data_IF_815293682474
#
_entry.id   IF_815293682474
#
_cell.length_a   1.000
_cell.length_b   1.000
_cell.length_c   1.000
_cell.angle_alpha   90.00
_cell.angle_beta   90.00
_cell.angle_gamma   90.00
#
_symmetry.space_group_name_H-M   'P 1'
#
loop_
_entity.id
_entity.type
_entity.pdbx_description
1 polymer ?
#
# COMPACT_ATOMS: atom_id res chain seq x y z
N UNK A 1 10.42 46.98 -48.43
CA UNK A 1 9.04 46.36 -48.10
C UNK A 1 9.74 45.53 -47.51
N UNK A 2 10.13 44.76 -46.44
CA UNK A 2 10.73 43.90 -45.62
C UNK A 2 9.64 42.58 -45.42
N UNK A 3 9.54 41.84 -46.55
CA UNK A 3 9.01 40.37 -46.50
C UNK A 3 9.19 39.42 -45.10
N UNK A 4 9.42 39.40 -43.93
CA UNK A 4 8.91 38.86 -42.80
C UNK A 4 8.38 37.38 -43.00
N UNK A 5 8.84 36.90 -43.49
CA UNK A 5 8.43 35.15 -43.53
C UNK A 5 7.90 34.74 -42.04
N UNK A 6 6.56 35.09 -41.72
CA UNK A 6 5.99 34.06 -40.53
C UNK A 6 5.98 32.59 -40.71
N UNK A 7 7.17 32.02 -40.02
CA UNK A 7 6.97 30.47 -39.91
C UNK A 7 5.68 29.89 -39.00
N UNK A 8 5.03 29.20 -39.54
CA UNK A 8 4.01 28.66 -39.08
C UNK A 8 4.34 28.31 -37.46
N UNK A 9 3.40 28.47 -36.43
CA UNK A 9 3.34 28.11 -35.00
C UNK A 9 3.71 26.69 -35.12
N UNK A 10 4.44 26.56 -34.13
CA UNK A 10 4.67 24.09 -33.91
C UNK A 10 3.38 23.81 -33.66
N UNK A 11 3.00 22.52 -34.65
CA UNK A 11 1.86 21.71 -34.18
C UNK A 11 1.63 21.69 -32.90
N UNK A 12 0.48 21.91 -31.88
CA UNK A 12 -0.22 22.04 -30.81
C UNK A 12 0.14 20.60 -30.79
N UNK A 13 0.84 20.01 -29.39
CA UNK A 13 0.43 18.30 -29.18
C UNK A 13 -0.94 18.00 -29.03
N UNK A 14 -1.37 16.45 -29.51
CA UNK A 14 -2.21 16.13 -29.41
C UNK A 14 -2.94 16.35 -28.45
N UNK A 15 -4.54 16.56 -27.89
CA UNK A 15 -5.49 16.54 -26.76
C UNK A 15 -5.08 15.51 -26.35
N UNK A 16 -4.47 16.02 -24.98
CA UNK A 16 -4.10 14.73 -23.91
C UNK A 16 -5.62 14.55 -22.87
N UNK A 17 -5.57 13.02 -23.01
CA UNK A 17 -6.75 12.29 -22.87
C UNK A 17 -6.81 12.90 -21.41
N UNK A 18 -8.14 13.28 -20.85
CA UNK A 18 -8.45 13.54 -19.74
C UNK A 18 -9.19 12.52 -19.13
N UNK A 19 -8.88 12.55 -17.67
CA UNK A 19 -9.70 11.24 -16.94
C UNK A 19 -10.70 12.28 -15.83
N UNK A 20 -11.63 12.03 -16.36
CA UNK A 20 -13.08 12.14 -15.15
C UNK A 20 -12.87 11.90 -14.06
N UNK A 21 -12.45 12.64 -12.76
CA UNK A 21 -12.48 12.83 -12.00
C UNK A 21 -13.54 11.73 -10.63
N UNK A 22 -14.40 11.97 -11.25
CA UNK A 22 -15.66 10.96 -10.40
C UNK A 22 -15.05 9.61 -10.93
N UNK A 23 -14.89 9.42 -12.50
CA UNK A 23 -14.33 8.36 -12.56
C UNK A 23 -13.24 7.73 -12.04
N UNK A 24 -11.98 8.44 -11.78
CA UNK A 24 -11.24 8.02 -11.07
C UNK A 24 -11.40 7.72 -9.72
N UNK A 25 -11.79 8.31 -8.99
CA UNK A 25 -12.07 7.84 -7.25
C UNK A 25 -13.48 7.12 -6.96
N UNK A 26 -14.00 6.85 -8.40
CA UNK A 26 -15.28 6.45 -7.14
C UNK A 26 -15.47 4.48 -7.59
N UNK A 27 -14.13 4.22 -8.05
CA UNK A 27 -13.72 2.26 -8.25
C UNK A 27 -13.30 2.39 -6.58
N UNK A 28 -14.10 1.31 -5.97
CA UNK A 28 -14.11 0.44 -4.94
C UNK A 28 -12.28 -0.26 -4.68
N UNK A 29 -12.62 -0.90 -6.49
CA UNK A 29 -11.37 -1.89 -6.18
C UNK A 29 -10.03 -1.49 -6.79
N UNK A 30 -9.30 -0.32 -6.40
CA UNK A 30 -7.92 0.08 -6.74
C UNK A 30 -8.47 1.09 -8.27
N UNK A 31 -7.63 1.96 -8.58
CA UNK A 31 -7.64 2.83 -9.80
C UNK A 31 -7.53 1.83 -10.97
N UNK A 32 -8.47 2.06 -12.21
CA UNK A 32 -8.66 1.60 -13.45
C UNK A 32 -7.03 1.52 -13.90
N UNK A 33 -7.25 0.47 -14.77
CA UNK A 33 -5.24 0.11 -15.69
C UNK A 33 -5.37 1.46 -16.68
N UNK A 34 -6.60 1.77 -17.13
CA UNK A 34 -6.51 2.86 -17.93
C UNK A 34 -6.08 3.92 -17.41
N UNK A 35 -7.18 4.62 -16.76
CA UNK A 35 -6.33 5.53 -15.62
C UNK A 35 -5.32 5.78 -15.40
N UNK A 36 -4.27 4.79 -14.83
CA UNK A 36 -3.18 4.61 -14.53
C UNK A 36 -2.34 4.64 -15.77
N UNK A 37 -2.89 3.96 -17.15
CA UNK A 37 -1.64 3.92 -18.06
C UNK A 37 -1.74 5.42 -18.80
N UNK A 38 -2.91 6.26 -18.23
CA UNK A 38 -3.00 7.52 -18.77
C UNK A 38 -2.36 8.41 -17.69
N UNK A 39 -2.10 8.29 -16.69
CA UNK A 39 -1.63 8.88 -15.60
C UNK A 39 0.31 8.96 -15.18
N UNK A 40 0.51 7.38 -15.44
CA UNK A 40 2.34 7.36 -15.29
C UNK A 40 2.75 7.99 -16.22
N UNK A 41 2.57 7.96 -17.51
CA UNK A 41 3.83 8.55 -18.19
C UNK A 41 4.17 10.12 -18.29
N UNK A 42 2.67 10.72 -17.93
CA UNK A 42 3.21 12.04 -17.93
C UNK A 42 3.51 12.26 -15.98
N UNK A 43 3.36 11.39 -15.12
CA UNK A 43 3.98 11.55 -14.01
C UNK A 43 5.08 11.28 -13.41
N UNK A 44 5.72 10.35 -14.28
CA UNK A 44 6.92 9.87 -14.58
C UNK A 44 8.12 10.84 -15.15
N UNK A 45 7.69 11.12 -15.94
CA UNK A 45 8.36 12.81 -17.04
C UNK A 45 8.23 13.62 -15.63
N UNK A 46 7.73 14.34 -15.02
CA UNK A 46 7.66 14.91 -13.75
C UNK A 46 8.09 15.09 -12.87
N UNK A 47 8.76 13.72 -12.42
CA UNK A 47 9.59 14.04 -11.29
C UNK A 47 10.87 12.71 -11.48
N UNK A 48 12.07 13.26 -10.51
CA UNK A 48 13.37 11.94 -10.64
C UNK A 48 12.61 10.43 -9.84
N UNK A 49 12.03 10.62 -8.83
CA UNK A 49 11.23 9.15 -8.41
C UNK A 49 10.23 8.97 -8.39
N UNK A 50 9.36 7.62 -8.39
CA UNK A 50 7.88 7.48 -7.79
C UNK A 50 8.02 6.97 -6.95
N UNK A 51 7.11 7.02 -6.14
CA UNK A 51 6.32 6.47 -4.73
C UNK A 51 5.40 5.85 -5.34
N UNK A 52 5.59 4.13 -5.13
CA UNK A 52 4.06 3.72 -5.45
C UNK A 52 3.89 3.21 -4.38
N UNK A 53 2.41 3.05 -4.10
CA UNK A 53 2.02 2.42 -3.13
C UNK A 53 1.20 0.93 -3.44
N UNK A 54 1.35 -0.49 -2.87
CA UNK A 54 0.68 -1.81 -3.24
C UNK A 54 0.11 -2.13 -2.22
N UNK A 55 -0.66 -3.37 -2.21
CA UNK A 55 -1.12 -3.75 -1.19
C UNK A 55 -3.20 -3.57 -1.34
N UNK A 56 -3.48 -3.54 -0.07
CA UNK A 56 -5.12 -3.23 0.40
C UNK A 56 -5.34 -1.82 0.97
N UNK A 57 -6.68 -2.11 1.95
CA UNK A 57 -7.23 -0.74 1.76
C UNK A 57 -6.34 0.34 2.72
N UNK A 58 -5.47 -0.37 3.70
CA UNK A 58 -4.93 0.77 4.10
C UNK A 58 -4.41 2.21 3.44
N UNK A 59 -3.63 1.77 1.84
CA UNK A 59 -3.25 2.71 0.70
C UNK A 59 -4.25 3.09 -0.30
N UNK A 60 -5.39 2.11 -0.63
CA UNK A 60 -6.95 2.50 -1.01
C UNK A 60 -7.35 2.99 -0.58
N UNK A 61 -7.29 3.99 0.25
CA UNK A 61 -8.58 4.68 1.10
C UNK A 61 -9.39 5.60 0.57
N UNK A 62 -9.60 5.98 -1.33
CA UNK A 62 -9.76 6.89 -1.71
C UNK A 62 -11.56 6.53 -1.70
N UNK A 63 -12.22 5.41 -1.84
CA UNK A 63 -13.87 5.38 -1.35
C UNK A 63 -14.08 5.65 -0.07
N UNK A 64 -13.36 5.82 1.20
CA UNK A 64 -13.85 5.76 2.39
C UNK A 64 -13.65 7.44 2.43
N UNK A 65 -13.41 8.48 2.06
CA UNK A 65 -13.36 10.00 2.02
C UNK A 65 -14.02 10.42 0.81
N UNK A 66 -14.96 11.61 1.73
CA UNK A 66 -15.81 11.99 0.73
C UNK A 66 -14.91 13.77 0.88
N UNK A 67 -13.95 14.18 1.65
CA UNK A 67 -13.26 14.88 1.40
C UNK A 67 -12.37 15.53 -0.17
N UNK A 68 -12.97 16.27 -0.70
CA UNK A 68 -12.16 16.90 -2.09
C UNK A 68 -11.42 17.90 -2.08
N UNK A 69 -9.96 17.89 -2.66
CA UNK A 69 -9.11 19.01 -2.47
C UNK A 69 -8.91 19.46 -3.92
N UNK A 70 -8.58 20.90 -4.64
CA UNK A 70 -7.69 21.06 -5.37
C UNK A 70 -6.70 20.15 -5.80
N UNK A 71 -6.97 19.46 -7.09
CA UNK A 71 -5.50 18.83 -7.88
C UNK A 71 -4.27 19.56 -7.78
N UNK A 72 -4.41 20.53 -8.10
CA UNK A 72 -3.21 21.17 -8.14
C UNK A 72 -2.44 20.65 -6.73
N UNK A 73 -3.16 21.02 -5.32
CA UNK A 73 -2.36 20.33 -4.20
C UNK A 73 -1.69 18.95 -4.16
N UNK A 74 -2.06 18.44 -5.06
CA UNK A 74 -1.19 17.06 -5.44
C UNK A 74 -0.50 16.95 -6.36
N UNK A 75 -0.53 18.34 -6.95
CA UNK A 75 0.74 18.21 -8.35
C UNK A 75 0.17 18.56 -9.91
N UNK A 76 0.99 19.24 -10.43
CA UNK A 76 0.74 19.84 -11.48
C UNK A 76 0.11 18.38 -12.31
N UNK A 77 0.87 17.47 -12.41
CA UNK A 77 0.21 16.40 -13.38
C UNK A 77 -1.58 15.96 -12.78
N UNK A 78 -1.52 16.31 -11.60
CA UNK A 78 -2.97 15.41 -11.36
C UNK A 78 -4.02 16.79 -11.70
N UNK A 79 -3.65 17.84 -11.58
CA UNK A 79 -4.39 18.89 -12.09
C UNK A 79 -4.71 19.11 -13.65
N UNK A 80 -3.59 18.67 -14.41
CA UNK A 80 -3.53 18.73 -15.88
C UNK A 80 -4.79 17.67 -16.43
N UNK A 81 -4.80 16.48 -15.68
CA UNK A 81 -5.31 15.24 -16.51
C UNK A 81 -6.43 14.77 -15.50
N UNK A 82 -6.39 15.41 -14.42
CA UNK A 82 -8.45 15.44 -13.80
C UNK A 82 -9.06 16.24 -14.32
N UNK A 83 -10.85 15.74 -14.47
CA UNK A 83 -11.73 16.31 -15.20
C UNK A 83 -12.68 16.18 -13.97
N UNK A 84 -13.61 17.80 -13.30
CA UNK A 84 -12.68 18.74 -13.24
C UNK A 84 -11.36 18.20 -12.55
N UNK A 85 -10.31 19.61 -12.07
CA UNK A 85 -8.94 19.18 -11.57
C UNK A 85 -9.53 18.94 -9.47
N UNK A 86 -10.07 18.14 -9.35
CA UNK A 86 -10.17 17.78 -7.60
C UNK A 86 -9.78 16.20 -7.35
N UNK A 87 -9.10 15.93 -6.12
CA UNK A 87 -8.52 15.11 -5.79
C UNK A 87 -9.24 14.63 -4.42
N UNK A 88 -9.59 13.08 -4.14
CA UNK A 88 -9.67 12.99 -3.11
C UNK A 88 -8.45 13.04 -1.42
N UNK A 89 -9.05 13.19 -0.50
CA UNK A 89 -7.86 13.89 0.77
C UNK A 89 -7.03 12.28 0.80
N UNK A 90 -6.87 11.47 0.08
CA UNK A 90 -6.57 10.34 0.29
C UNK A 90 -4.79 9.99 0.65
N UNK A 91 -4.21 8.71 1.33
CA UNK A 91 -2.88 8.88 1.36
C UNK A 91 -2.26 9.59 0.05
N UNK A 92 -2.50 9.40 -0.93
CA UNK A 92 -1.32 9.36 -1.99
C UNK A 92 -2.04 10.82 -2.65
N UNK A 93 -3.03 11.51 -2.21
CA UNK A 93 -3.17 12.85 -2.55
C UNK A 93 -2.10 13.34 -1.21
N UNK A 94 -2.11 13.12 0.11
CA UNK A 94 -1.09 13.76 1.13
C UNK A 94 0.14 14.17 0.98
N UNK A 95 0.88 12.51 0.54
CA UNK A 95 2.23 12.13 -0.24
C UNK A 95 2.47 13.28 -0.75
N UNK A 96 2.10 13.51 -2.11
CA UNK A 96 2.19 14.44 -3.05
C UNK A 96 2.01 15.89 -2.86
N UNK A 97 1.04 16.36 -1.88
CA UNK A 97 0.57 17.36 -0.98
C UNK A 97 2.07 17.72 -0.12
N UNK A 98 2.61 17.12 0.48
CA UNK A 98 3.91 17.39 1.45
C UNK A 98 5.08 17.23 0.40
N UNK A 99 5.18 16.67 -0.87
CA UNK A 99 6.10 17.02 -1.32
C UNK A 99 6.40 18.26 -2.15
N UNK A 100 5.57 18.62 -2.62
CA UNK A 100 4.84 20.34 -3.32
C UNK A 100 5.05 21.09 -2.00
N UNK A 101 4.85 21.33 -1.07
CA UNK A 101 5.38 21.78 0.09
C UNK A 101 6.81 21.67 0.19
N UNK A 102 7.46 20.68 0.60
CA UNK A 102 9.25 20.74 0.46
C UNK A 102 9.27 21.56 -0.34
N UNK A 103 9.48 20.74 -1.64
CA UNK A 103 9.74 21.72 -2.87
C UNK A 103 9.84 23.39 -2.98
N UNK A 104 8.11 23.85 -2.62
CA UNK A 104 7.95 25.39 -2.37
C UNK A 104 9.22 25.89 -1.54
N UNK A 105 8.62 25.11 -0.33
CA UNK A 105 10.01 25.91 1.05
C UNK A 105 11.69 26.21 0.35
N UNK A 106 11.99 24.95 -0.28
CA UNK A 106 13.16 24.88 -0.46
C UNK A 106 13.49 26.11 -1.94
N UNK A 107 12.36 26.22 -2.59
CA UNK A 107 12.51 27.33 -3.61
C UNK A 107 12.43 28.85 -2.71
N UNK A 108 11.92 29.18 -2.07
CA UNK A 108 11.73 30.54 -1.05
C UNK A 108 12.75 30.59 -0.53
N UNK A 109 13.11 29.37 0.13
CA UNK A 109 14.32 29.70 1.97
C UNK A 109 15.49 29.45 0.51
N UNK A 110 15.85 30.60 0.28
CA UNK A 110 17.80 30.76 -0.52
C UNK A 110 18.73 30.52 0.64
N UNK A 111 18.70 28.87 1.34
CA UNK A 111 19.82 28.13 1.55
C UNK A 111 21.12 27.78 0.89
N UNK A 112 22.23 28.65 1.10
CA UNK A 112 23.64 28.29 0.58
C UNK A 112 24.01 27.42 0.69
N UNK A 113 23.42 25.83 0.82
CA UNK A 113 24.01 24.59 1.10
C UNK A 113 24.26 24.16 0.43
N UNK A 114 25.58 23.66 -0.70
CA UNK A 114 25.65 22.91 -1.75
C UNK A 114 25.38 21.63 -1.71
N UNK A 115 25.34 20.85 -0.72
CA UNK A 115 24.91 19.49 -0.63
C UNK A 115 22.95 18.76 -0.84
N UNK A 116 22.73 19.13 -2.25
CA UNK A 116 23.42 17.63 -2.43
C UNK A 116 22.30 16.97 -2.58
N UNK A 117 21.06 16.92 -3.07
CA UNK A 117 20.19 15.42 -3.41
C UNK A 117 18.51 16.08 -3.57
N UNK A 118 17.78 17.06 -3.87
CA UNK A 118 16.59 17.29 -4.09
C UNK A 118 16.17 16.54 -5.17
N UNK A 119 16.30 15.09 -5.11
CA UNK A 119 15.08 14.13 -5.75
C UNK A 119 14.04 14.93 -5.62
N UNK A 120 12.86 15.12 -6.75
CA UNK A 120 12.16 15.05 -6.87
C UNK A 120 11.03 13.83 -6.84
N UNK A 121 9.78 13.85 -5.53
CA UNK A 121 9.14 12.57 -5.56
C UNK A 121 7.74 13.01 -6.38
N UNK A 122 7.07 11.95 -6.91
CA UNK A 122 5.76 12.27 -6.85
C UNK A 122 5.21 10.55 -6.57
N UNK A 123 3.63 10.80 -5.82
CA UNK A 123 3.26 9.36 -5.15
C UNK A 123 2.12 8.92 -6.48
N UNK A 124 1.67 7.34 -6.81
CA UNK A 124 0.62 6.88 -7.51
C UNK A 124 0.08 5.81 -6.58
N UNK A 125 -1.35 5.87 -6.59
CA UNK A 125 -1.92 4.79 -6.13
C UNK A 125 -1.95 3.76 -7.44
N UNK A 126 -1.32 2.40 -6.50
CA UNK A 126 -1.96 1.09 -7.44
C UNK A 126 -1.95 -0.11 -6.44
N UNK A 127 -2.69 -0.01 -4.86
CA UNK A 127 -2.94 -0.46 -4.28
C UNK A 127 -4.37 -0.97 -4.21
N UNK A 128 -5.24 -1.74 -4.06
CA UNK A 128 -6.34 -2.54 -4.45
C UNK A 128 -7.18 -2.98 -2.63
N UNK A 129 -7.90 -2.18 -2.85
CA UNK A 129 -9.03 -2.25 -1.83
C UNK A 129 -9.50 -3.58 -1.46
N UNK A 130 -9.59 -3.98 -0.35
CA UNK A 130 -10.60 -5.39 0.26
C UNK A 130 -9.87 -6.39 -0.31
N UNK A 131 -8.09 -6.59 -0.83
CA UNK A 131 -7.54 -7.90 -1.23
C UNK A 131 -6.77 -8.25 -0.56
N UNK A 132 -6.61 -9.81 -0.48
CA UNK A 132 -5.98 -10.24 0.23
C UNK A 132 -4.26 -10.99 -0.12
N UNK A 133 -3.69 -11.66 0.82
CA UNK A 133 -2.27 -12.13 0.26
C UNK A 133 -2.54 -13.45 -0.58
N UNK A 134 -4.00 -14.21 -0.22
CA UNK A 134 -4.28 -15.48 -0.47
C UNK A 134 -5.03 -14.91 -2.20
N UNK A 135 -5.16 -13.87 -2.69
CA UNK A 135 -5.56 -13.68 -4.37
C UNK A 135 -4.35 -13.38 -5.14
N UNK A 136 -2.97 -13.10 -4.15
CA UNK A 136 -1.98 -13.02 -4.85
C UNK A 136 -0.83 -14.11 -4.98
N UNK A 137 -1.11 -15.47 -4.00
CA UNK A 137 -0.34 -16.40 -3.95
C UNK A 137 0.02 -16.63 -5.24
N UNK A 138 -1.09 -17.32 -6.31
CA UNK A 138 -0.69 -17.70 -7.47
C UNK A 138 -0.18 -17.05 -8.37
N UNK A 139 -0.69 -15.35 -8.91
CA UNK A 139 -0.52 -14.59 -9.79
C UNK A 139 -0.97 -13.21 -9.57
N UNK A 140 0.00 -12.57 -9.30
CA UNK A 140 0.14 -10.57 -9.19
C UNK A 140 -1.60 -10.17 -9.91
N UNK A 141 -2.13 -9.34 -9.17
CA UNK A 141 -2.89 -8.35 -9.77
C UNK A 141 -2.96 -7.71 -10.68
N UNK A 142 -3.79 -7.16 -11.48
CA UNK A 142 -3.27 -6.39 -12.85
C UNK A 142 -2.78 -5.11 -12.47
N UNK A 143 -2.82 -4.46 -10.81
CA UNK A 143 -2.15 -3.51 -11.05
C UNK A 143 -0.92 -3.62 -10.11
N UNK A 144 -0.82 -4.71 -9.51
CA UNK A 144 1.02 -5.52 -8.81
C UNK A 144 1.85 -5.55 -10.22
N UNK A 145 0.82 -6.09 -11.43
CA UNK A 145 1.94 -6.47 -12.05
C UNK A 145 2.28 -4.77 -13.37
N UNK A 146 1.07 -3.95 -13.14
CA UNK A 146 2.12 -2.65 -13.56
C UNK A 146 2.68 -1.64 -12.61
N UNK A 147 2.85 -2.29 -11.23
CA UNK A 147 3.96 -1.82 -10.84
C UNK A 147 5.38 -2.30 -11.20
N UNK A 148 5.15 -3.95 -11.17
CA UNK A 148 6.33 -5.11 -11.62
C UNK A 148 6.86 -4.49 -13.27
N UNK A 149 6.24 -3.62 -13.64
CA UNK A 149 6.61 -3.89 -15.20
C UNK A 149 6.86 -2.32 -15.19
N UNK A 150 7.04 -1.35 -14.44
CA UNK A 150 7.51 0.13 -13.98
C UNK A 150 8.06 0.16 -13.47
N UNK A 151 8.08 -0.09 -12.56
CA UNK A 151 8.99 0.31 -11.53
C UNK A 151 10.31 0.58 -11.62
N UNK A 152 11.49 1.71 -10.87
CA UNK A 152 12.47 2.01 -11.32
C UNK A 152 13.17 1.39 -10.09
N UNK A 153 14.82 1.80 -9.99
CA UNK A 153 15.29 1.42 -9.27
C UNK A 153 15.65 2.80 -8.37
N UNK A 154 15.40 4.11 -8.77
CA UNK A 154 14.99 5.68 -8.01
C UNK A 154 13.98 5.28 -7.30
N UNK A 155 13.52 4.43 -7.29
CA UNK A 155 11.61 4.86 -6.83
C UNK A 155 11.57 4.28 -5.63
N UNK A 156 10.58 4.36 -5.08
CA UNK A 156 10.14 3.43 -3.51
C UNK A 156 8.91 2.90 -4.28
N UNK A 157 8.73 1.68 -2.90
CA UNK A 157 7.89 0.91 -2.91
C UNK A 157 6.99 0.83 -1.69
N UNK A 158 5.95 1.44 -1.05
CA UNK A 158 5.49 1.28 0.30
C UNK A 158 3.84 -0.03 -0.52
N UNK A 159 4.37 -0.76 0.89
CA UNK A 159 3.22 -2.03 0.67
C UNK A 159 2.70 -2.28 2.06
N UNK A 160 1.04 -2.15 2.01
CA UNK A 160 0.24 -2.24 3.04
C UNK A 160 -0.66 -3.41 2.74
N UNK A 161 -0.60 -4.67 3.31
CA UNK A 161 -1.39 -6.49 3.15
C UNK A 161 -0.90 -6.99 4.34
N UNK A 162 -2.08 -7.62 4.26
CA UNK A 162 -2.80 -8.61 5.23
C UNK A 162 -3.36 -8.25 6.16
N UNK A 163 -3.76 -7.03 6.57
CA UNK A 163 -5.25 -6.58 7.14
C UNK A 163 -6.66 -7.54 6.97
N UNK A 164 -6.90 -7.62 5.22
CA UNK A 164 -7.82 -8.08 5.08
C UNK A 164 -7.44 -9.62 5.11
N UNK A 165 -6.29 -10.30 5.49
CA UNK A 165 -6.31 -11.81 5.66
C UNK A 165 -6.47 -12.44 7.10
N UNK A 166 -7.01 -11.21 7.81
CA UNK A 166 -7.16 -11.13 9.51
C UNK A 166 -8.89 -11.01 9.43
N UNK A 167 -9.14 -9.31 8.62
CA UNK A 167 -9.92 -9.32 9.66
C UNK A 167 -11.46 -9.16 8.07
N UNK A 168 -11.16 -9.38 7.26
CA UNK A 168 -12.17 -9.39 6.00
C UNK A 168 -12.77 -10.47 5.52
N UNK A 169 -11.44 -11.50 4.94
CA UNK A 169 -11.15 -12.81 4.25
C UNK A 169 -10.55 -13.77 5.18
N UNK A 170 -10.41 -14.15 6.40
CA UNK A 170 -9.55 -15.24 7.02
C UNK A 170 -10.11 -16.25 6.42
N UNK A 171 -8.26 -16.93 6.44
CA UNK A 171 -8.42 -18.38 5.98
C UNK A 171 -8.79 -19.27 7.12
N UNK A 172 -9.77 -20.14 6.97
CA UNK A 172 -9.98 -20.92 8.27
C UNK A 172 -8.68 -21.21 8.87
N UNK A 173 -7.27 -21.34 8.61
CA UNK A 173 -6.10 -21.63 9.58
C UNK A 173 -5.73 -20.22 10.03
N UNK A 174 -5.88 -18.99 9.49
CA UNK A 174 -6.08 -17.71 10.12
C UNK A 174 -6.68 -17.90 11.66
N UNK A 175 -8.34 -18.36 10.97
CA UNK A 175 -9.18 -18.11 12.17
C UNK A 175 -8.80 -19.00 12.83
N UNK A 176 -8.21 -20.34 12.90
CA UNK A 176 -7.84 -21.33 13.94
C UNK A 176 -6.48 -20.79 14.87
N UNK A 177 -5.55 -20.26 13.75
CA UNK A 177 -4.49 -19.73 14.84
C UNK A 177 -4.39 -18.76 15.68
N UNK A 178 -5.52 -17.62 14.97
CA UNK A 178 -5.53 -16.61 15.32
C UNK A 178 -6.74 -17.04 17.10
N UNK A 179 -7.81 -17.77 17.08
CA UNK A 179 -8.55 -18.05 17.96
C UNK A 179 -7.79 -18.92 18.83
N UNK A 180 -6.82 -20.51 18.65
CA UNK A 180 -5.81 -20.64 19.29
C UNK A 180 -4.68 -19.76 20.09
N UNK A 181 -4.26 -18.68 19.99
CA UNK A 181 -3.62 -17.40 20.41
C UNK A 181 -3.98 -17.03 21.42
N UNK A 182 -5.69 -16.62 20.76
CA UNK A 182 -6.62 -15.25 21.87
C UNK A 182 -7.38 -16.11 22.61
N UNK A 183 -7.88 -17.38 22.53
CA UNK A 183 -8.85 -17.66 23.08
C UNK A 183 -8.14 -19.19 24.11
N UNK A 184 -7.33 -19.91 23.56
CA UNK A 184 -6.91 -21.19 24.24
C UNK A 184 -5.51 -20.96 24.91
N UNK A 185 -4.60 -19.72 25.21
CA UNK A 185 -3.30 -19.79 25.42
C UNK A 185 -3.75 -18.55 26.46
N UNK A 186 -2.74 -18.63 27.58
CA UNK A 186 -2.59 -17.59 28.85
C UNK A 186 -1.82 -16.42 27.89
N UNK A 187 -2.13 -15.25 28.32
CA UNK A 187 -1.75 -14.21 27.79
C UNK A 187 0.07 -14.09 27.94
N UNK A 188 1.02 -14.67 29.35
CA UNK A 188 1.88 -15.18 29.83
C UNK A 188 2.81 -16.17 28.35
N UNK A 189 1.98 -16.83 28.40
CA UNK A 189 2.87 -17.64 26.95
C UNK A 189 2.87 -17.12 25.32
N UNK A 190 1.83 -16.08 25.69
CA UNK A 190 2.24 -15.02 24.04
C UNK A 190 3.33 -14.04 23.77
N UNK A 191 3.28 -13.67 25.53
CA UNK A 191 4.39 -12.84 26.18
C UNK A 191 5.62 -13.54 25.49
N UNK A 192 5.81 -14.61 26.12
CA UNK A 192 7.39 -15.55 26.23
C UNK A 192 7.29 -16.25 24.83
N UNK A 193 5.99 -15.90 23.95
CA UNK A 193 6.48 -16.64 22.76
C UNK A 193 7.16 -16.08 21.58
N UNK A 194 8.05 -17.35 20.89
CA UNK A 194 8.96 -17.01 20.04
C UNK A 194 8.70 -18.09 18.85
N UNK A 195 9.35 -17.45 17.67
CA UNK A 195 9.47 -18.22 16.45
C UNK A 195 11.11 -18.13 16.15
N UNK A 196 11.43 -19.48 16.04
CA UNK A 196 12.71 -20.41 15.26
C UNK A 196 13.01 -20.24 13.84
N UNK A 197 11.76 -19.97 13.07
CA UNK A 197 11.96 -19.83 11.63
C UNK A 197 10.43 -19.95 11.03
N UNK A 198 10.57 -20.25 9.78
CA UNK A 198 9.34 -20.28 8.64
C UNK A 198 9.72 -21.20 7.69
N UNK A 199 8.65 -21.77 7.15
CA UNK A 199 9.24 -22.43 6.10
C UNK A 199 8.97 -21.53 4.56
N UNK A 200 10.22 -21.76 4.18
CA UNK A 200 10.75 -20.31 2.74
C UNK A 200 9.59 -20.67 1.45
N UNK A 201 8.05 -21.27 1.91
CA UNK A 201 7.66 -21.76 0.33
C UNK A 201 6.43 -20.81 0.86
N UNK A 202 5.80 -20.08 -0.53
CA UNK A 202 3.96 -19.33 -0.32
C UNK A 202 3.28 -20.64 -0.08
N UNK A 203 1.83 -20.43 -0.09
CA UNK A 203 1.03 -21.29 -0.05
C UNK A 203 0.40 -21.39 -0.95
N UNK A 204 0.35 -23.04 -1.84
CA UNK A 204 -0.44 -22.81 -3.21
C UNK A 204 -1.80 -22.98 -3.35
N UNK A 205 -2.59 -23.11 -1.98
CA UNK A 205 -3.97 -23.98 -1.83
C UNK A 205 -4.27 -23.33 -0.34
N UNK A 206 -5.37 -22.50 -0.61
CA UNK A 206 -6.41 -22.11 0.86
C UNK A 206 -6.08 -20.92 2.06
N UNK A 207 -4.63 -20.85 2.39
CA UNK A 207 -3.56 -20.62 3.34
C UNK A 207 -3.28 -22.04 3.89
N UNK A 208 -3.54 -22.94 4.10
CA UNK A 208 -3.41 -24.34 4.87
C UNK A 208 -1.97 -25.18 3.83
N UNK A 209 -1.37 -25.09 3.79
CA UNK A 209 -0.26 -25.76 2.93
C UNK A 209 1.41 -25.51 3.61
N UNK A 210 2.48 -25.27 2.97
CA UNK A 210 3.82 -24.35 3.93
C UNK A 210 3.57 -23.96 5.30
N UNK A 211 2.48 -23.21 5.54
CA UNK A 211 1.93 -22.41 6.53
C UNK A 211 1.84 -22.82 7.79
N UNK A 212 1.31 -24.20 7.49
CA UNK A 212 0.90 -25.25 8.53
C UNK A 212 2.06 -26.10 9.35
N UNK A 213 3.38 -25.89 8.44
CA UNK A 213 4.44 -26.93 8.18
C UNK A 213 5.05 -25.62 9.44
N UNK A 214 4.92 -24.82 9.17
CA UNK A 214 5.74 -23.62 10.29
C UNK A 214 5.50 -23.51 11.62
N UNK A 215 4.05 -23.95 12.03
CA UNK A 215 3.52 -23.75 13.66
C UNK A 215 4.44 -24.90 14.10
N UNK A 216 5.29 -26.02 13.67
CA UNK A 216 6.28 -26.41 13.93
C UNK A 216 7.53 -25.77 14.17
N UNK A 217 8.01 -25.25 14.09
CA UNK A 217 8.91 -23.69 14.25
C UNK A 217 8.82 -22.27 15.02
N UNK A 218 8.11 -22.28 16.12
CA UNK A 218 7.03 -21.72 16.86
C UNK A 218 6.63 -22.51 18.07
N UNK A 219 6.67 -21.44 19.59
CA UNK A 219 6.09 -21.74 20.54
C UNK A 219 5.50 -20.59 21.11
N UNK A 220 4.11 -20.71 21.08
CA UNK A 220 3.00 -21.29 20.84
C UNK A 220 3.04 -21.62 19.11
N UNK A 221 2.35 -22.86 18.78
CA UNK A 221 2.36 -23.57 17.33
C UNK A 221 1.91 -22.20 16.29
N UNK A 222 0.73 -21.81 16.54
CA UNK A 222 -0.12 -21.00 16.38
C UNK A 222 0.48 -19.02 15.84
N UNK A 223 2.30 -19.48 16.65
CA UNK A 223 2.48 -18.03 16.16
C UNK A 223 3.39 -18.57 14.86
N UNK A 224 4.05 -19.26 14.34
CA UNK A 224 4.67 -19.87 13.58
C UNK A 224 4.00 -19.90 12.21
N UNK A 225 2.35 -20.14 12.14
CA UNK A 225 1.46 -19.70 11.35
C UNK A 225 1.52 -18.33 10.92
N UNK A 226 1.54 -17.50 12.10
CA UNK A 226 1.52 -15.92 11.78
C UNK A 226 2.68 -15.48 11.02
N UNK A 227 3.99 -15.76 11.32
CA UNK A 227 5.35 -15.23 11.30
C UNK A 227 5.32 -15.67 9.59
N UNK A 228 4.69 -16.89 9.09
CA UNK A 228 4.54 -17.61 8.18
C UNK A 228 3.82 -16.21 7.11
N UNK A 229 2.78 -15.78 7.49
CA UNK A 229 1.30 -15.05 7.16
C UNK A 229 2.23 -13.82 6.80
N UNK A 230 2.85 -13.12 8.15
CA UNK A 230 3.17 -11.73 7.64
C UNK A 230 4.81 -11.50 7.84
N UNK A 231 5.47 -12.57 7.24
CA UNK A 231 6.93 -12.67 7.27
C UNK A 231 7.09 -12.91 5.57
N UNK A 232 7.22 -14.43 5.30
CA UNK A 232 7.97 -15.08 4.14
C UNK A 232 6.54 -15.23 3.15
N UNK A 233 5.21 -15.12 3.16
CA UNK A 233 4.30 -14.78 2.12
C UNK A 233 4.45 -13.19 1.92
N UNK A 234 4.42 -11.93 2.88
CA UNK A 234 4.21 -10.58 2.18
C UNK A 234 5.69 -10.80 1.76
N UNK A 235 7.03 -11.28 2.45
CA UNK A 235 8.35 -11.25 1.46
C UNK A 235 8.11 -11.75 -0.42
N UNK A 236 7.47 -13.19 0.04
CA UNK A 236 7.64 -13.48 -1.71
C UNK A 236 6.84 -12.93 -2.23
N UNK A 237 5.25 -11.78 -1.83
CA UNK A 237 4.53 -11.23 -2.73
C UNK A 237 5.75 -10.05 -3.27
N UNK A 238 6.48 -9.49 -2.26
CA UNK A 238 7.25 -8.22 -2.48
C UNK A 238 8.46 -8.49 -3.60
N UNK A 239 8.69 -9.87 -3.26
CA UNK A 239 9.70 -10.33 -4.28
C UNK A 239 8.90 -10.28 -5.82
N UNK A 240 7.73 -10.88 -6.05
CA UNK A 240 7.07 -10.92 -7.04
C UNK A 240 7.08 -9.24 -7.81
N UNK A 241 6.45 -8.84 -6.79
CA UNK A 241 6.19 -7.14 -7.49
C UNK A 241 7.39 -6.61 -7.76
N UNK A 242 8.84 -6.74 -7.24
CA UNK A 242 9.93 -6.52 -7.27
C UNK A 242 11.05 -7.22 -8.19
N UNK A 243 10.51 -8.69 -9.10
CA UNK A 243 11.22 -9.45 -9.82
C UNK A 243 11.50 -9.09 -11.07
N UNK A 244 11.48 -7.67 -11.59
CA UNK A 244 11.77 -7.24 -12.65
C UNK A 244 13.58 -5.96 -12.20
N UNK A 245 12.27 -5.02 -11.28
CA UNK A 245 13.35 -3.94 -10.88
C UNK A 245 13.26 -3.78 -9.31
N UNK A 246 14.61 -4.12 -8.92
CA UNK A 246 14.40 -3.61 -6.86
C UNK A 246 14.60 -2.35 -7.15
N UNK A 247 13.75 -1.37 -6.37
CA UNK A 247 13.73 -0.06 -5.91
C UNK A 247 14.54 0.19 -4.94
N UNK A 248 14.59 1.41 -4.84
CA UNK A 248 15.88 1.93 -3.88
C UNK A 248 15.48 1.89 -2.45
N UNK A 249 14.20 2.16 -2.21
CA UNK A 249 13.62 1.18 -0.89
C UNK A 249 12.39 0.93 -0.56
N UNK A 250 11.99 -0.21 -0.11
CA UNK A 250 11.27 -0.59 -0.18
C UNK A 250 10.29 -0.73 1.63
N UNK A 251 9.31 -0.04 1.75
CA UNK A 251 8.73 0.18 3.31
C UNK A 251 7.34 -0.73 3.36
N UNK A 252 7.07 -1.53 4.68
CA UNK A 252 6.18 -2.44 4.71
C UNK A 252 5.57 -2.06 5.86
N UNK A 253 3.93 -1.66 5.85
CA UNK A 253 3.07 -1.33 6.48
C UNK A 253 2.46 -2.48 7.25
N UNK A 254 2.47 -2.66 8.37
CA UNK A 254 1.14 -3.97 9.29
C UNK A 254 0.19 -3.26 9.68
N UNK A 255 -0.34 -4.29 10.31
CA UNK A 255 -1.94 -3.78 10.51
C UNK A 255 -1.66 -3.65 11.90
N UNK A 256 -2.38 -2.39 11.69
CA UNK A 256 -2.32 -0.94 13.04
C UNK A 256 -2.87 -1.35 13.72
N UNK A 257 -2.68 -0.57 15.21
CA UNK A 257 -3.18 -0.80 16.90
C UNK A 257 -5.13 -0.33 16.35
N UNK A 258 -5.88 -1.38 16.31
CA UNK A 258 -7.20 -0.50 16.27
C UNK A 258 -7.59 0.11 17.49
N UNK A 259 -8.73 0.94 16.96
CA UNK A 259 -9.07 2.21 18.08
C UNK A 259 -9.70 1.66 19.57
N UNK A 260 -9.32 2.02 20.89
CA UNK A 260 -9.69 1.51 21.86
C UNK A 260 -10.80 2.10 22.38
N UNK A 261 -11.42 3.29 21.86
CA UNK A 261 -12.19 3.89 22.00
C UNK A 261 -13.63 2.84 21.53
N UNK A 262 -13.58 1.53 20.95
CA UNK A 262 -14.56 0.93 20.55
C UNK A 262 -15.09 2.07 19.36
N UNK A 263 -15.34 2.88 18.32
CA UNK A 263 -15.87 3.34 17.76
C UNK A 263 -16.75 2.41 16.70
N UNK A 264 -17.74 2.55 16.07
CA UNK A 264 -18.81 1.71 15.15
C UNK A 264 -17.74 1.96 13.68
N UNK A 265 -17.12 0.42 13.56
CA UNK A 265 -16.66 0.25 12.00
C UNK A 265 -16.93 -0.55 11.44
N UNK A 266 -16.45 -1.42 10.05
CA UNK A 266 -16.68 -2.08 9.60
C UNK A 266 -15.96 -3.57 9.87
N UNK A 267 -14.82 -3.07 10.52
CA UNK A 267 -13.74 -4.38 11.48
C UNK A 267 -14.53 -4.85 12.52
N UNK A 268 -15.66 -3.98 13.50
CA UNK A 268 -16.34 -4.09 14.89
C UNK A 268 -16.90 -5.96 14.47
N UNK A 269 -17.46 -6.52 14.10
CA UNK A 269 -17.98 -7.75 13.89
C UNK A 269 -16.04 -8.81 14.17
N UNK A 270 -15.45 -8.71 13.18
CA UNK A 270 -14.36 -9.66 13.46
C UNK A 270 -13.74 -9.03 14.49
N UNK A 271 -13.20 -7.73 15.35
CA UNK A 271 -12.37 -7.09 16.22
C UNK A 271 -13.72 -7.98 17.17
N UNK A 272 -14.65 -8.53 17.46
CA UNK A 272 -15.92 -8.94 18.33
C UNK A 272 -14.94 -10.24 18.46
N UNK A 273 -15.48 -10.76 17.72
CA UNK A 273 -15.13 -12.46 17.37
C UNK A 273 -13.59 -12.67 18.08
N UNK A 274 -12.40 -12.07 17.66
CA UNK A 274 -11.05 -11.80 18.39
C UNK A 274 -11.03 -11.21 19.60
N UNK A 275 -12.21 -11.29 20.15
CA UNK A 275 -12.25 -10.39 21.89
C UNK A 275 -11.95 -9.08 22.01
N UNK A 276 -11.03 -8.73 20.99
CA UNK A 276 -10.74 -7.07 21.71
C UNK A 276 -11.57 -6.01 21.98
N UNK A 277 -12.90 -6.34 22.26
CA UNK A 277 -14.10 -5.41 22.67
C UNK A 277 -13.99 -6.00 24.54
N UNK A 278 -13.53 -6.53 24.91
CA UNK A 278 -13.13 -7.12 26.09
C UNK A 278 -11.79 -7.58 26.70
N UNK A 279 -11.06 -7.71 26.04
CA UNK A 279 -9.49 -7.72 26.18
C UNK A 279 -8.37 -7.46 25.23
N UNK A 280 -8.35 -6.17 25.06
CA UNK A 280 -8.10 -5.39 23.84
C UNK A 280 -6.30 -5.57 24.14
N UNK A 281 -5.68 -5.34 25.34
CA UNK A 281 -4.43 -5.54 25.63
C UNK A 281 -3.63 -6.64 25.04
N UNK A 282 -4.66 -7.86 25.23
CA UNK A 282 -4.31 -9.29 24.47
C UNK A 282 -4.15 -8.86 22.69
N UNK A 283 -5.00 -8.89 22.66
CA UNK A 283 -5.12 -8.71 21.07
C UNK A 283 -3.77 -7.81 20.57
N UNK A 284 -3.57 -6.29 20.91
CA UNK A 284 -2.72 -5.90 20.63
C UNK A 284 -1.23 -6.33 20.96
N UNK A 285 -1.08 -7.16 22.42
CA UNK A 285 -0.25 -7.66 22.35
C UNK A 285 0.21 -9.05 21.12
N UNK A 286 -0.72 -9.50 20.70
CA UNK A 286 -0.64 -10.72 19.17
C UNK A 286 0.11 -9.71 18.22
N UNK A 287 -0.33 -8.55 17.73
CA UNK A 287 0.02 -7.71 17.08
C UNK A 287 1.19 -7.57 17.01
N UNK A 288 2.21 -6.85 18.37
CA UNK A 288 3.33 -6.58 18.64
C UNK A 288 4.20 -7.67 18.19
N UNK A 289 3.49 -8.89 18.75
CA UNK A 289 3.91 -9.99 18.60
C UNK A 289 4.30 -10.65 17.21
N UNK A 290 3.40 -10.43 16.48
CA UNK A 290 3.72 -10.57 14.56
C UNK A 290 4.48 -9.51 14.37
N UNK A 291 4.27 -8.15 14.71
CA UNK A 291 5.09 -7.28 13.95
C UNK A 291 7.05 -7.88 14.18
N UNK A 292 7.23 -7.99 15.98
CA UNK A 292 8.45 -8.63 16.13
C UNK A 292 9.03 -9.33 15.69
N UNK A 293 8.26 -10.46 15.08
CA UNK A 293 8.92 -11.84 15.16
C UNK A 293 8.84 -12.53 13.43
N UNK A 294 8.09 -11.17 12.15
CA UNK A 294 7.73 -11.41 10.98
C UNK A 294 9.19 -10.69 10.00
#
# INVERSE_FOLDING_TARGET
MSNTSSFPPPPQPPPQEKISSKSFYNEYHGHKLSHLRTLYPPLRSSCDALIWTAGDSSLDNKYWFTDRQPAEAAGHVYAQLLDPPSCVADVTFWLNHLENERHKKKKSGASNNNNSDSTKYAAINTAVEATTLNQRSRSLLPQDTFIRDNISSQDILIVSICGNDVALAPTPCTIASIAGLLCCLPQSCLENGTTFGTVPMDDCCCGCGPSLASCTCACPPCLGYLRHLFGTRVQHYIEKLTANVKPKKILVAMIYYPDEANVPSWANGALGALGYNSHPEKVQLLIRKMFEQA
#
